data_IF_789283758139
#
_entry.id   IF_789283758139
#
_cell.length_a   1.000
_cell.length_b   1.000
_cell.length_c   1.000
_cell.angle_alpha   90.00
_cell.angle_beta   90.00
_cell.angle_gamma   90.00
#
_symmetry.space_group_name_H-M   'P 1'
#
loop_
_entity.id
_entity.type
_entity.pdbx_description
1 polymer ?
#
# COMPACT_ATOMS: atom_id res chain seq x y z
N UNK A 1 13.92 5.35 4.51
CA UNK A 1 12.75 6.54 5.05
C UNK A 1 11.62 6.12 5.23
N UNK A 2 10.16 6.60 6.10
CA UNK A 2 9.19 5.57 6.25
C UNK A 2 8.22 5.90 4.85
N UNK A 3 7.42 5.46 3.96
CA UNK A 3 6.81 5.15 3.14
C UNK A 3 5.70 4.41 3.44
N UNK A 4 4.24 5.44 3.26
CA UNK A 4 3.23 4.82 3.32
C UNK A 4 2.26 4.43 1.83
N UNK A 5 1.84 2.92 1.79
CA UNK A 5 1.32 2.61 0.57
C UNK A 5 -0.06 2.29 1.12
N UNK A 6 -0.96 2.72 -0.24
CA UNK A 6 -2.30 2.33 -0.08
C UNK A 6 -3.08 2.01 -1.48
N UNK A 7 -3.73 1.08 -1.77
CA UNK A 7 -4.55 1.14 -3.52
C UNK A 7 -5.66 0.14 -2.40
N UNK A 8 -6.60 -0.17 -4.10
CA UNK A 8 -7.78 -1.06 -3.79
C UNK A 8 -7.34 -2.50 -4.35
N UNK A 9 -8.85 -3.16 -4.42
CA UNK A 9 -8.55 -4.68 -4.88
C UNK A 9 -7.31 -4.77 -6.60
N UNK A 10 -7.75 -3.85 -7.25
CA UNK A 10 -7.17 -3.82 -8.44
C UNK A 10 -5.52 -3.40 -8.78
N UNK A 11 -5.38 -2.86 -7.68
CA UNK A 11 -4.01 -1.83 -7.45
C UNK A 11 -3.15 -3.15 -6.65
N UNK A 12 -3.44 -4.38 -5.75
CA UNK A 12 -3.02 -5.19 -4.91
C UNK A 12 -1.78 -5.83 -5.57
N UNK A 13 -1.55 -6.45 -6.94
CA UNK A 13 -0.70 -7.20 -7.09
C UNK A 13 0.51 -6.07 -7.40
N UNK A 14 0.17 -4.68 -7.91
CA UNK A 14 1.28 -4.18 -8.28
C UNK A 14 1.70 -3.36 -6.99
N UNK A 15 1.02 -3.12 -6.01
CA UNK A 15 1.45 -2.05 -4.63
C UNK A 15 2.11 -3.42 -3.97
N UNK A 16 2.43 -5.06 -3.89
CA UNK A 16 3.20 -5.28 -3.24
C UNK A 16 4.36 -5.89 -4.14
N UNK A 17 5.05 -5.64 -5.27
CA UNK A 17 5.95 -5.66 -6.19
C UNK A 17 6.74 -4.46 -5.86
N UNK A 18 5.91 -2.99 -5.67
CA UNK A 18 6.71 -1.62 -4.86
C UNK A 18 6.71 -2.00 -3.86
N UNK A 19 6.40 -2.53 -3.18
CA UNK A 19 6.87 -2.57 -1.43
C UNK A 19 7.82 -3.60 -1.59
N UNK A 20 8.14 -4.84 -2.16
CA UNK A 20 9.34 -5.56 -2.56
C UNK A 20 10.32 -4.74 -2.46
N UNK A 21 10.32 -3.75 -4.05
CA UNK A 21 11.04 -2.65 -4.28
C UNK A 21 11.99 -1.96 -2.90
N UNK A 22 10.68 -1.46 -2.55
CA UNK A 22 10.91 -0.15 -1.21
C UNK A 22 12.14 -0.68 -0.26
N UNK A 23 11.48 -2.07 -0.05
CA UNK A 23 12.31 -2.80 1.09
C UNK A 23 13.47 -3.25 0.58
N UNK A 24 13.63 -3.92 -0.92
CA UNK A 24 15.07 -4.32 -1.19
C UNK A 24 15.87 -2.92 -1.13
N UNK A 25 15.89 -1.65 -1.43
CA UNK A 25 15.96 -0.44 -1.10
C UNK A 25 16.52 -0.09 0.18
N UNK A 26 16.16 -0.38 1.07
CA UNK A 26 15.75 0.04 2.71
C UNK A 26 14.88 0.65 3.27
N UNK A 27 14.37 0.66 2.77
CA UNK A 27 12.63 1.90 3.11
C UNK A 27 11.93 1.04 4.08
N UNK A 28 11.36 1.70 5.12
CA UNK A 28 10.42 1.40 5.65
C UNK A 28 9.32 1.15 4.93
N UNK A 29 8.14 0.19 5.01
CA UNK A 29 7.26 0.45 4.47
C UNK A 29 5.85 -0.06 5.59
N UNK A 30 4.81 1.27 5.49
CA UNK A 30 3.68 1.30 5.87
C UNK A 30 2.62 0.60 5.26
N UNK A 31 1.98 -0.74 5.04
CA UNK A 31 0.71 -0.91 4.44
C UNK A 31 -0.11 -0.57 4.85
N UNK A 32 -1.16 -0.07 4.09
CA UNK A 32 -2.29 0.30 4.95
C UNK A 32 -3.37 -0.71 3.84
N UNK A 33 -3.15 -1.53 2.97
CA UNK A 33 -3.93 -2.29 2.15
C UNK A 33 -3.95 -1.58 0.97
N UNK A 34 -4.76 -2.30 -0.17
CA UNK A 34 -5.95 -3.60 -0.13
C UNK A 34 -4.92 -4.85 0.40
N UNK A 35 -5.30 -6.20 1.30
CA UNK A 35 -4.60 -6.90 1.57
C UNK A 35 -4.56 -8.65 0.42
N UNK A 36 -5.43 -8.04 -0.40
CA UNK A 36 -5.72 -9.28 -1.39
C UNK A 36 -6.56 -8.63 -2.62
N UNK A 37 -7.12 -9.27 -3.42
CA UNK A 37 -7.57 -9.21 -5.04
C UNK A 37 -8.80 -9.34 -4.78
N UNK A 38 -9.76 -9.26 -3.83
CA UNK A 38 -11.45 -9.22 -3.54
C UNK A 38 -11.86 -8.16 -3.51
N UNK A 39 -12.71 -7.29 -4.11
CA UNK A 39 -13.07 -6.54 -4.64
C UNK A 39 -13.75 -5.45 -3.09
N UNK A 40 -12.89 -4.72 -3.03
CA UNK A 40 -13.33 -3.31 -1.72
C UNK A 40 -13.21 -1.69 -2.73
N UNK A 41 -13.25 -1.15 -1.85
CA UNK A 41 -13.43 0.58 -1.51
C UNK A 41 -12.15 0.86 -1.58
N UNK A 42 -11.23 2.19 -2.20
CA UNK A 42 -9.70 2.69 -2.14
C UNK A 42 -10.27 3.50 -0.66
N UNK A 43 -11.12 4.08 -0.41
CA UNK A 43 -11.24 4.97 0.18
C UNK A 43 -11.34 4.92 1.76
N UNK A 44 -11.23 3.36 1.90
CA UNK A 44 -10.99 2.80 3.31
C UNK A 44 -9.51 1.80 3.45
N UNK A 45 -8.88 2.24 2.54
CA UNK A 45 -6.81 2.33 2.65
C UNK A 45 -6.56 3.53 1.97
N UNK A 46 -7.07 4.13 2.00
CA UNK A 46 -6.27 5.43 0.75
C UNK A 46 -6.16 6.72 1.92
N UNK A 47 -7.31 6.50 2.86
CA UNK A 47 -7.66 7.63 3.79
C UNK A 47 -6.62 7.28 4.83
N UNK A 48 -6.47 6.34 5.50
CA UNK A 48 -5.62 6.47 6.58
C UNK A 48 -3.80 6.61 5.59
N UNK A 49 -3.16 5.96 4.79
CA UNK A 49 -2.50 6.35 4.72
C UNK A 49 -2.02 7.10 3.86
N UNK A 50 -2.79 8.25 3.54
CA UNK A 50 -3.06 9.59 3.71
C UNK A 50 -2.77 10.72 4.75
N UNK A 51 -3.53 10.21 5.67
CA UNK A 51 -3.57 10.93 7.22
C UNK A 51 -1.93 10.30 7.81
N UNK A 52 -1.17 9.53 7.70
CA UNK A 52 -0.30 8.99 7.79
C UNK A 52 1.47 9.29 7.51
N UNK A 53 1.28 10.99 6.68
CA UNK A 53 2.11 11.18 5.64
C UNK A 53 2.35 13.19 6.81
#
# INVERSE_FOLDING_TARGET
MKISLGTDHAGFRYKEKVKELLNSLGHEVKDFGAFNEEPVDYPVFIRPAAEAV
#
